data_IF_036642680012
#
_entry.id   IF_036642680012
#
_cell.length_a   1.000
_cell.length_b   1.000
_cell.length_c   1.000
_cell.angle_alpha   90.00
_cell.angle_beta   90.00
_cell.angle_gamma   90.00
#
_symmetry.space_group_name_H-M   'P 1'
#
loop_
_entity.id
_entity.type
_entity.pdbx_description
1 polymer ?
#
# COMPACT_ATOMS: atom_id res chain seq x y z
N UNK A 1 61.47 -15.36 2.30
CA UNK A 1 60.89 -16.17 1.17
C UNK A 1 59.49 -15.35 0.47
N UNK A 2 59.84 -14.55 -0.79
CA UNK A 2 58.71 -14.33 -1.60
C UNK A 2 58.22 -15.40 -2.00
N UNK A 3 57.19 -15.38 -3.00
CA UNK A 3 55.96 -14.69 -3.57
C UNK A 3 55.25 -15.95 -4.35
N UNK A 4 53.81 -15.64 -4.38
CA UNK A 4 52.98 -14.02 -5.02
C UNK A 4 51.57 -14.48 -5.27
N UNK A 5 50.95 -13.68 -5.39
CA UNK A 5 49.72 -13.10 -5.29
C UNK A 5 48.85 -13.72 -7.04
N UNK A 6 47.96 -14.29 -6.75
CA UNK A 6 46.68 -14.48 -8.00
C UNK A 6 45.38 -14.44 -7.36
N UNK A 7 44.15 -13.54 -7.16
CA UNK A 7 43.73 -12.99 -8.24
C UNK A 7 42.82 -13.81 -8.93
N UNK A 8 41.27 -14.36 -8.45
CA UNK A 8 40.58 -15.50 -9.44
C UNK A 8 39.65 -14.60 -8.96
N UNK A 9 38.74 -13.60 -9.31
CA UNK A 9 37.83 -12.78 -10.40
C UNK A 9 36.73 -12.76 -8.65
N UNK A 10 36.48 -12.01 -8.01
CA UNK A 10 36.05 -11.19 -7.65
C UNK A 10 34.50 -10.34 -8.74
N UNK A 11 33.97 -11.70 -8.82
CA UNK A 11 32.85 -11.11 -10.03
C UNK A 11 31.85 -10.87 -9.09
N UNK A 12 31.77 -9.46 -9.33
CA UNK A 12 30.93 -8.47 -8.72
C UNK A 12 30.10 -8.81 -9.65
N UNK A 13 28.90 -9.72 -9.69
CA UNK A 13 27.61 -9.31 -10.03
C UNK A 13 26.93 -8.28 -9.49
N UNK A 14 26.98 -7.24 -10.29
CA UNK A 14 26.86 -6.36 -10.38
C UNK A 14 25.49 -6.57 -11.39
N UNK A 15 24.16 -7.54 -10.23
CA UNK A 15 22.76 -7.85 -10.47
C UNK A 15 23.01 -5.74 -11.18
N UNK A 16 21.98 -5.96 -12.88
CA UNK A 16 22.27 -5.09 -13.49
C UNK A 16 20.62 -4.75 -12.90
N UNK A 17 20.77 -3.35 -11.47
CA UNK A 17 19.45 -3.52 -11.27
C UNK A 17 18.75 -2.57 -12.59
N UNK A 18 17.68 -3.89 -13.01
CA UNK A 18 16.74 -3.13 -14.03
C UNK A 18 16.76 -1.44 -13.79
N UNK A 19 16.51 -1.29 -14.30
CA UNK A 19 15.88 0.25 -14.34
C UNK A 19 15.04 0.79 -13.86
N UNK A 20 15.01 1.57 -12.80
CA UNK A 20 14.38 1.58 -11.27
C UNK A 20 13.23 2.35 -12.00
N UNK A 21 12.14 1.36 -11.51
CA UNK A 21 10.79 1.56 -11.62
C UNK A 21 10.56 2.75 -10.38
N UNK A 22 9.97 3.97 -11.03
CA UNK A 22 9.35 5.03 -10.32
C UNK A 22 8.29 4.75 -9.39
N UNK A 23 8.05 5.13 -8.31
CA UNK A 23 7.05 4.94 -7.25
C UNK A 23 5.42 5.66 -8.12
N UNK A 24 4.67 5.12 -8.11
CA UNK A 24 3.16 5.29 -8.89
C UNK A 24 1.87 5.63 -7.67
N UNK A 25 1.82 7.04 -7.56
CA UNK A 25 0.21 7.47 -7.08
C UNK A 25 -0.57 7.04 -7.76
N UNK A 26 -1.59 6.33 -6.94
CA UNK A 26 -2.87 5.91 -7.25
C UNK A 26 -4.04 6.29 -6.16
N UNK A 27 -4.93 7.38 -6.93
CA UNK A 27 -6.19 7.69 -6.44
C UNK A 27 -7.33 6.41 -6.04
N UNK A 28 -7.87 6.22 -5.27
CA UNK A 28 -9.06 5.15 -4.41
C UNK A 28 -10.13 5.95 -5.61
N UNK A 29 -10.31 5.02 -5.98
CA UNK A 29 -12.18 5.02 -6.67
C UNK A 29 -13.33 4.92 -5.19
N UNK A 30 -13.85 5.93 -4.87
CA UNK A 30 -14.61 5.65 -3.62
C UNK A 30 -15.71 5.00 -3.96
N UNK A 31 -16.13 5.53 -5.49
CA UNK A 31 -17.11 4.81 -6.02
C UNK A 31 -17.28 3.15 -6.07
N UNK A 32 -15.88 2.89 -6.50
CA UNK A 32 -15.82 0.82 -6.69
C UNK A 32 -14.89 0.40 -5.26
N UNK A 33 -15.11 1.54 -4.50
CA UNK A 33 -14.20 1.21 -2.99
C UNK A 33 -15.24 1.06 -1.89
N UNK A 34 -15.23 0.02 -0.70
CA UNK A 34 -15.94 -0.23 0.31
C UNK A 34 -15.67 -0.55 1.24
N UNK A 35 -15.76 -0.58 2.78
CA UNK A 35 -15.61 -1.40 3.90
C UNK A 35 -16.73 -1.58 4.13
N UNK A 36 -17.02 -3.04 4.31
CA UNK A 36 -18.46 -3.83 4.76
C UNK A 36 -18.43 -4.53 6.27
N UNK A 37 -19.00 -4.57 7.11
CA UNK A 37 -19.01 -5.02 8.64
C UNK A 37 -20.13 -5.58 8.98
N UNK A 38 -20.04 -6.79 9.03
CA UNK A 38 -21.12 -7.26 10.17
C UNK A 38 -20.98 -7.75 11.72
N UNK A 39 -21.63 -7.45 12.04
CA UNK A 39 -21.50 -7.65 13.53
C UNK A 39 -21.78 -8.14 14.52
N UNK A 40 -21.84 -9.67 15.21
CA UNK A 40 -22.78 -9.96 16.26
C UNK A 40 -22.52 -9.56 17.50
N UNK A 41 -23.43 -9.23 18.10
CA UNK A 41 -23.55 -9.22 19.85
C UNK A 41 -23.98 -10.18 20.43
N UNK A 42 -23.04 -11.14 21.07
CA UNK A 42 -23.52 -11.90 21.92
C UNK A 42 -23.43 -12.18 22.98
N UNK A 43 -24.70 -11.92 24.05
CA UNK A 43 -25.05 -11.99 25.05
C UNK A 43 -25.43 -13.12 26.13
N UNK A 44 -25.70 -13.31 27.40
CA UNK A 44 -26.55 -13.88 27.69
C UNK A 44 -27.80 -13.47 27.48
N UNK A 45 -28.46 -12.82 27.16
CA UNK A 45 -29.87 -12.60 27.10
C UNK A 45 -30.51 -13.21 25.44
N UNK A 46 -29.40 -13.12 24.48
CA UNK A 46 -29.27 -13.29 23.03
C UNK A 46 -28.03 -12.96 22.29
N UNK A 47 -28.27 -13.06 20.88
CA UNK A 47 -27.37 -13.16 20.34
C UNK A 47 -28.21 -12.15 19.30
N UNK A 48 -27.78 -10.65 18.83
CA UNK A 48 -28.34 -9.98 17.51
C UNK A 48 -26.99 -9.64 16.85
N UNK A 49 -27.48 -9.47 15.27
CA UNK A 49 -26.35 -9.22 14.54
C UNK A 49 -26.88 -7.69 13.45
N UNK A 50 -26.02 -6.89 13.03
CA UNK A 50 -26.36 -5.61 12.54
C UNK A 50 -24.91 -5.64 11.65
N UNK A 51 -25.35 -5.42 10.47
CA UNK A 51 -24.18 -4.85 9.25
C UNK A 51 -24.17 -3.56 8.93
N UNK A 52 -22.99 -3.20 8.32
CA UNK A 52 -23.15 -1.65 7.72
C UNK A 52 -21.70 -1.38 6.78
N UNK A 53 -22.03 -0.70 5.75
CA UNK A 53 -21.12 -0.41 4.84
C UNK A 53 -20.65 1.27 4.37
N UNK A 54 -19.99 1.40 4.09
CA UNK A 54 -19.02 2.98 4.21
C UNK A 54 -17.98 2.88 2.80
N UNK A 55 -18.29 3.88 2.10
CA UNK A 55 -17.47 4.52 0.76
C UNK A 55 -15.87 4.26 1.63
N UNK A 56 -15.26 4.40 1.03
CA UNK A 56 -13.51 4.02 0.98
C UNK A 56 -13.04 5.45 -0.25
N UNK A 57 -12.65 6.22 0.67
CA UNK A 57 -11.36 7.42 -0.46
C UNK A 57 -9.85 7.65 0.08
N UNK A 58 -9.07 7.90 -0.42
CA UNK A 58 -7.87 8.23 -0.25
C UNK A 58 -6.63 7.69 -1.56
N UNK A 59 -5.51 7.30 -1.28
CA UNK A 59 -4.00 7.41 -1.97
C UNK A 59 -3.82 5.85 -1.61
N UNK A 60 -2.83 5.73 -2.50
CA UNK A 60 -1.97 4.68 -2.01
C UNK A 60 -0.71 4.82 -3.19
N UNK A 61 0.54 4.64 -2.96
CA UNK A 61 1.75 4.60 -3.25
C UNK A 61 2.51 3.13 -3.63
N UNK A 62 2.90 2.84 -4.77
CA UNK A 62 3.09 1.74 -4.90
C UNK A 62 4.49 1.91 -6.02
N UNK A 63 5.10 0.72 -6.21
CA UNK A 63 6.61 0.60 -6.96
C UNK A 63 6.48 -0.93 -7.66
N UNK A 64 6.07 -0.95 -9.25
CA UNK A 64 6.52 -2.13 -9.60
C UNK A 64 7.81 -2.56 -10.21
N UNK A 65 8.25 -3.61 -10.09
CA UNK A 65 10.03 -4.16 -10.53
C UNK A 65 10.00 -3.81 -12.15
N UNK A 66 8.75 -3.87 -13.38
CA UNK A 66 8.56 -3.27 -14.21
C UNK A 66 7.21 -3.10 -14.72
N UNK A 67 6.96 -2.24 -15.14
CA UNK A 67 5.34 -1.68 -15.17
C UNK A 67 4.69 -2.26 -16.67
N UNK A 68 5.23 -2.96 -17.53
CA UNK A 68 5.07 -3.76 -18.54
C UNK A 68 5.03 -5.01 -18.30
N UNK A 69 5.87 -5.56 -17.17
CA UNK A 69 5.82 -7.50 -16.80
C UNK A 69 5.91 -6.93 -15.23
N UNK A 70 5.18 -6.92 -14.52
CA UNK A 70 5.63 -6.62 -12.75
C UNK A 70 5.78 -8.37 -12.56
N UNK A 71 6.92 -8.30 -12.03
CA UNK A 71 7.51 -9.81 -11.43
C UNK A 71 6.88 -9.28 -9.52
N UNK A 72 7.32 -8.50 -9.02
CA UNK A 72 7.42 -7.82 -8.12
C UNK A 72 6.28 -6.55 -7.68
N UNK A 73 5.85 -6.56 -6.84
CA UNK A 73 5.12 -4.71 -5.91
C UNK A 73 5.65 -4.70 -4.37
N UNK A 74 5.80 -2.90 -4.58
CA UNK A 74 6.39 -3.31 -3.24
C UNK A 74 5.24 -1.47 -2.80
N UNK A 75 4.67 -2.20 -1.71
CA UNK A 75 3.56 -1.30 -1.05
C UNK A 75 4.75 -0.17 -0.61
N UNK A 76 4.38 1.29 -0.80
CA UNK A 76 5.51 2.69 0.00
C UNK A 76 4.50 3.26 0.81
N UNK A 77 2.89 3.56 0.58
CA UNK A 77 2.42 4.09 1.35
C UNK A 77 1.09 3.92 1.26
N UNK A 78 0.22 4.50 1.77
CA UNK A 78 -1.22 4.46 1.87
C UNK A 78 -2.00 5.11 2.67
N UNK A 79 -2.89 5.97 2.60
CA UNK A 79 -4.02 6.60 3.53
C UNK A 79 -5.46 6.11 3.05
N UNK A 80 -6.16 5.49 3.43
CA UNK A 80 -7.88 5.15 3.07
C UNK A 80 -8.27 5.93 4.37
N UNK A 81 -9.49 5.86 4.30
CA UNK A 81 -10.66 7.08 5.13
C UNK A 81 -11.84 6.57 4.25
N UNK A 82 -12.39 6.47 5.58
CA UNK A 82 -13.61 5.25 5.56
C UNK A 82 -14.89 6.77 6.34
N UNK A 83 -16.26 6.45 5.39
CA UNK A 83 -17.25 6.82 6.40
C UNK A 83 -17.64 6.27 7.75
N UNK A 84 -18.49 7.15 8.71
CA UNK A 84 -18.95 6.34 9.56
C UNK A 84 -19.66 4.85 9.32
N UNK A 85 -19.69 4.08 10.33
CA UNK A 85 -20.17 2.77 10.42
C UNK A 85 -21.21 3.17 11.42
N UNK A 86 -22.45 2.15 11.43
CA UNK A 86 -23.41 2.91 12.91
C UNK A 86 -24.14 1.37 12.67
N UNK A 87 -23.73 0.65 14.04
CA UNK A 87 -24.43 -0.61 14.43
C UNK A 87 -25.84 -0.44 15.76
N UNK A 88 -27.31 -1.07 15.43
CA UNK A 88 -28.07 -1.23 15.97
C UNK A 88 -28.74 -2.55 16.51
N UNK A 89 -28.29 -2.85 17.81
CA UNK A 89 -28.78 -4.19 18.16
C UNK A 89 -30.26 -3.85 19.69
N UNK A 90 -31.52 -4.75 18.58
CA UNK A 90 -32.41 -4.29 19.80
C UNK A 90 -32.89 -5.98 20.38
N UNK A 91 -33.14 -5.46 21.47
CA UNK A 91 -33.57 -6.68 22.60
C UNK A 91 -34.65 -6.42 22.65
N UNK A 92 -35.57 -5.63 21.75
CA UNK A 92 -37.09 -5.60 22.39
C UNK A 92 -37.17 -4.62 23.73
N UNK A 93 -38.08 -5.34 24.50
CA UNK A 93 -38.23 -4.89 25.66
C UNK A 93 -36.97 -4.63 26.56
N UNK A 94 -35.87 -5.10 26.22
CA UNK A 94 -34.68 -5.36 27.50
C UNK A 94 -33.87 -4.39 26.93
N UNK A 95 -34.24 -3.12 25.76
CA UNK A 95 -33.39 -2.20 25.35
C UNK A 95 -33.03 -2.41 24.20
N UNK A 96 -31.64 -1.76 23.95
CA UNK A 96 -31.22 -1.29 22.48
C UNK A 96 -29.52 -1.26 22.70
N UNK A 97 -28.56 -1.26 21.90
CA UNK A 97 -27.74 -1.07 21.98
C UNK A 97 -27.46 -0.78 21.15
N UNK A 98 -26.21 0.63 20.72
CA UNK A 98 -25.71 1.08 19.49
C UNK A 98 -24.23 0.93 19.60
N UNK A 99 -23.49 0.80 18.23
CA UNK A 99 -22.46 0.95 18.43
C UNK A 99 -21.79 1.74 16.81
N UNK A 100 -21.31 3.03 17.31
CA UNK A 100 -20.73 4.34 15.86
C UNK A 100 -19.21 4.20 15.88
N UNK A 101 -18.89 3.66 14.76
CA UNK A 101 -17.57 4.17 14.25
C UNK A 101 -17.49 5.64 13.30
N UNK A 102 -16.43 6.22 13.64
CA UNK A 102 -16.20 7.74 13.14
C UNK A 102 -15.11 7.84 12.86
N UNK A 103 -14.62 8.94 11.91
CA UNK A 103 -13.10 9.75 11.76
C UNK A 103 -12.04 8.16 11.58
N UNK A 104 -12.34 6.70 10.57
CA UNK A 104 -12.11 5.83 10.53
C UNK A 104 -11.17 5.95 9.29
N UNK A 105 -9.54 5.43 9.62
CA UNK A 105 -8.85 5.66 8.56
C UNK A 105 -7.75 4.90 8.79
N UNK A 106 -7.21 4.44 8.01
CA UNK A 106 -5.71 3.12 7.58
C UNK A 106 -4.49 3.47 6.97
N UNK A 107 -3.92 3.62 7.24
CA UNK A 107 -2.36 4.33 6.65
C UNK A 107 -1.29 3.39 7.03
N UNK A 108 -0.13 3.55 6.29
CA UNK A 108 1.06 3.42 7.01
C UNK A 108 1.57 3.99 8.06
N UNK A 109 1.98 3.58 8.98
CA UNK A 109 2.52 4.29 10.28
C UNK A 109 4.17 5.02 9.50
N UNK A 110 4.41 6.20 9.80
CA UNK A 110 5.23 7.22 9.07
C UNK A 110 6.96 6.67 9.42
N UNK A 111 7.20 5.77 9.87
CA UNK A 111 8.44 5.52 10.01
C UNK A 111 8.57 3.61 9.75
N UNK A 112 7.35 3.69 8.68
CA UNK A 112 7.39 2.06 8.33
C UNK A 112 8.27 1.99 7.29
N UNK A 113 8.72 0.62 6.86
CA UNK A 113 9.03 0.49 5.95
C UNK A 113 8.42 0.20 4.87
N UNK A 114 8.73 0.30 3.34
CA UNK A 114 8.00 -0.19 2.30
C UNK A 114 8.20 -1.84 2.21
N UNK A 115 6.90 -2.18 2.00
CA UNK A 115 6.95 -3.95 1.72
C UNK A 115 6.55 -4.64 0.65
N UNK A 116 6.84 -5.26 0.38
CA UNK A 116 7.24 -6.20 -1.32
C UNK A 116 7.13 -7.69 -1.31
N UNK A 117 6.42 -7.99 -1.92
CA UNK A 117 5.53 -9.30 -2.38
C UNK A 117 5.39 -9.62 -3.64
N UNK A 118 5.47 -10.95 -4.33
CA UNK A 118 5.91 -11.09 -5.55
C UNK A 118 4.17 -11.20 -6.11
N UNK A 119 4.23 -10.51 -7.83
CA UNK A 119 3.06 -10.37 -8.82
C UNK A 119 3.50 -11.61 -9.72
N UNK A 120 2.19 -12.33 -10.33
CA UNK A 120 1.97 -13.66 -10.92
C UNK A 120 2.07 -13.02 -12.43
N UNK A 121 1.95 -13.88 -13.04
CA UNK A 121 1.52 -13.79 -14.45
C UNK A 121 0.02 -13.32 -14.95
N UNK A 122 -1.17 -13.54 -13.54
CA UNK A 122 -2.19 -12.77 -13.93
C UNK A 122 -2.52 -11.49 -12.89
N UNK A 123 -1.57 -10.82 -12.73
CA UNK A 123 -0.79 -9.50 -12.08
C UNK A 123 -1.79 -9.87 -10.64
N UNK A 124 -1.79 -10.83 -9.69
CA UNK A 124 -2.23 -11.47 -8.80
C UNK A 124 -0.89 -11.40 -7.52
N UNK A 125 -1.26 -10.29 -6.41
CA UNK A 125 -0.08 -10.31 -5.74
C UNK A 125 -0.47 -10.26 -4.47
N UNK A 126 0.59 -11.11 -3.45
CA UNK A 126 0.13 -10.66 -1.84
C UNK A 126 1.44 -10.07 -1.11
N UNK A 127 1.98 -9.20 -0.38
CA UNK A 127 2.38 -8.76 0.19
C UNK A 127 1.89 -9.44 1.90
N UNK A 128 3.49 -9.74 2.44
CA UNK A 128 3.48 -10.31 3.71
C UNK A 128 3.56 -9.11 5.03
N UNK A 129 2.90 -9.02 6.36
CA UNK A 129 3.68 -8.19 7.01
C UNK A 129 3.53 -6.70 6.99
N UNK A 130 2.57 -6.28 5.94
CA UNK A 130 2.62 -5.11 5.75
C UNK A 130 2.29 -4.08 7.63
N UNK A 131 3.00 -3.54 7.58
CA UNK A 131 2.68 -2.46 8.92
C UNK A 131 1.63 -1.71 8.67
N UNK A 132 0.43 -1.24 9.49
CA UNK A 132 -0.68 -0.13 9.24
C UNK A 132 -0.70 0.31 10.60
N UNK A 133 -1.50 1.50 10.63
CA UNK A 133 -2.09 2.29 11.56
C UNK A 133 -3.64 2.36 11.81
N UNK A 134 -4.15 1.85 12.34
CA UNK A 134 -5.78 2.23 12.27
C UNK A 134 -6.21 3.34 13.23
N UNK A 135 -6.76 4.03 13.36
CA UNK A 135 -7.10 5.38 13.04
C UNK A 135 -8.75 5.44 13.61
N UNK A 136 -9.47 6.12 14.36
CA UNK A 136 -11.38 6.46 14.18
C UNK A 136 -11.23 5.77 15.83
N UNK A 137 -12.77 6.29 16.15
CA UNK A 137 -13.45 6.27 17.68
C UNK A 137 -14.59 5.20 17.24
N UNK A 138 -14.73 4.34 18.13
CA UNK A 138 -15.73 3.54 18.69
C UNK A 138 -16.73 3.80 19.75
N UNK A 139 -17.96 4.10 19.82
CA UNK A 139 -18.55 5.05 20.80
C UNK A 139 -19.41 3.55 21.01
N UNK A 140 -19.95 2.91 21.47
CA UNK A 140 -20.43 1.69 22.16
C UNK A 140 -22.12 2.84 23.37
N UNK A 141 -23.19 2.22 22.82
CA UNK A 141 -23.82 2.82 24.11
C UNK A 141 -25.12 1.88 24.71
N UNK A 142 -25.22 1.60 25.71
CA UNK A 142 -26.92 0.72 25.61
C UNK A 142 -28.02 1.35 26.61
N UNK A 143 -28.98 1.08 26.15
CA UNK A 143 -30.12 1.47 27.01
C UNK A 143 -30.98 0.24 27.94
N UNK A 144 -31.91 0.69 28.44
CA UNK A 144 -32.71 -0.56 29.11
C UNK A 144 -31.73 -1.92 30.06
N UNK A 145 -32.32 -3.32 29.88
CA UNK A 145 -31.80 -3.88 30.65
C UNK A 145 -30.75 -4.31 30.16
N UNK A 146 -30.50 -4.01 28.86
CA UNK A 146 -29.26 -4.55 27.70
C UNK A 146 -28.40 -3.86 28.35
N UNK A 147 -28.32 -2.35 28.43
CA UNK A 147 -27.41 -1.19 28.37
C UNK A 147 -27.08 -1.33 29.75
N UNK A 148 -27.46 -1.77 30.81
CA UNK A 148 -26.80 -2.38 32.12
C UNK A 148 -25.54 -3.45 32.37
N UNK A 149 -25.69 -4.07 30.93
CA UNK A 149 -25.39 -5.33 30.68
C UNK A 149 -23.56 -4.53 30.12
N UNK A 150 -24.06 -4.04 28.81
CA UNK A 150 -22.91 -3.72 27.90
C UNK A 150 -22.65 -2.37 28.64
N UNK A 151 -23.08 -1.73 29.07
CA UNK A 151 -22.61 -0.02 29.44
C UNK A 151 -22.41 0.97 28.47
N UNK A 152 -21.73 1.71 28.43
CA UNK A 152 -21.35 2.90 27.17
C UNK A 152 -19.61 3.24 27.75
N UNK A 153 -18.92 3.36 26.14
CA UNK A 153 -17.67 3.12 26.27
C UNK A 153 -17.16 3.59 25.06
N UNK A 154 -16.10 4.54 25.29
CA UNK A 154 -15.43 4.57 23.85
C UNK A 154 -14.18 4.70 23.92
N UNK A 155 -13.67 3.98 22.63
CA UNK A 155 -12.63 3.01 22.20
C UNK A 155 -11.92 3.96 21.06
N UNK A 156 -10.52 3.95 21.54
CA UNK A 156 -9.55 4.94 20.17
C UNK A 156 -8.93 3.58 19.96
N UNK A 157 -9.17 3.79 18.21
CA UNK A 157 -8.34 2.53 17.60
C UNK A 157 -6.93 2.95 17.46
N UNK A 158 -6.53 4.24 17.34
CA UNK A 158 -5.00 4.67 17.90
C UNK A 158 -4.52 3.78 18.76
N UNK A 159 -5.21 3.10 19.68
CA UNK A 159 -4.33 2.77 21.08
C UNK A 159 -4.80 1.23 21.34
N UNK A 160 -4.80 0.60 19.89
CA UNK A 160 -5.58 -0.25 20.17
C UNK A 160 -4.21 -1.37 19.13
N UNK A 161 -3.24 -2.43 19.53
CA UNK A 161 -2.59 -2.74 18.95
C UNK A 161 -2.52 -3.57 17.60
N UNK A 162 -2.24 -3.10 16.76
CA UNK A 162 -2.21 -4.09 15.33
C UNK A 162 -0.85 -4.72 15.28
N UNK A 163 -1.09 -5.77 14.60
CA UNK A 163 -0.54 -6.56 13.87
C UNK A 163 -0.32 -6.35 12.38
N UNK A 164 0.54 -6.83 11.76
CA UNK A 164 0.77 -6.79 10.76
C UNK A 164 -0.02 -7.24 9.60
N UNK A 165 -0.49 -7.04 8.62
CA UNK A 165 -1.84 -7.43 8.02
C UNK A 165 -0.79 -8.09 6.44
N UNK A 166 -1.42 -9.41 5.90
CA UNK A 166 -1.44 -9.74 4.62
C UNK A 166 -2.37 -9.13 3.45
N UNK A 167 -1.76 -8.25 2.21
CA UNK A 167 -2.56 -7.47 1.55
C UNK A 167 -3.00 -8.18 0.69
N UNK A 168 -3.55 -8.76 0.26
CA UNK A 168 -3.78 -9.92 -1.01
C UNK A 168 -4.83 -8.71 -2.41
N UNK A 169 -4.21 -8.92 -3.71
CA UNK A 169 -4.81 -8.20 -4.46
C UNK A 169 -4.75 -8.62 -6.34
N UNK A 170 -4.56 -7.69 -7.04
CA UNK A 170 -4.54 -7.75 -8.64
C UNK A 170 -4.52 -6.67 -8.73
N UNK A 171 -3.01 -6.33 -9.74
CA UNK A 171 -2.84 -5.66 -10.47
C UNK A 171 -2.46 -5.60 -11.66
N UNK A 172 -3.04 -4.43 -12.41
CA UNK A 172 -3.30 -4.51 -14.00
C UNK A 172 -2.51 -3.02 -14.82
N UNK A 173 -2.06 -3.32 -15.63
CA UNK A 173 -1.07 -2.14 -16.04
C UNK A 173 -1.56 -2.44 -17.25
N UNK A 174 -2.30 -1.31 -18.52
CA UNK A 174 -2.90 -1.20 -19.33
C UNK A 174 -2.78 0.30 -20.12
N UNK A 175 -2.02 0.31 -20.88
CA UNK A 175 -2.14 1.83 -22.07
C UNK A 175 -2.02 2.74 -20.89
N UNK A 176 -0.68 2.63 -20.16
CA UNK A 176 -0.13 4.11 -19.32
C UNK A 176 -1.30 4.08 -17.88
N UNK A 177 -2.12 3.17 -17.84
CA UNK A 177 -2.90 3.74 -16.47
C UNK A 177 -2.42 1.95 -15.58
N UNK A 178 -2.52 2.21 -14.44
CA UNK A 178 -2.41 1.20 -13.09
C UNK A 178 -4.10 1.00 -12.80
N UNK A 179 -4.37 -0.10 -12.48
CA UNK A 179 -5.23 -0.21 -11.72
C UNK A 179 -5.09 -1.23 -10.73
N UNK A 180 -5.69 -0.84 -9.70
CA UNK A 180 -4.95 -2.02 -8.24
C UNK A 180 -6.54 -2.31 -7.84
N UNK A 181 -6.58 -3.57 -7.23
CA UNK A 181 -7.71 -3.75 -6.87
C UNK A 181 -7.35 -5.21 -5.12
N UNK A 182 -7.84 -4.45 -4.49
CA UNK A 182 -7.41 -5.06 -3.25
C UNK A 182 -8.21 -5.52 -2.28
N UNK A 183 -8.56 -6.74 -1.79
CA UNK A 183 -9.69 -7.36 -0.94
C UNK A 183 -8.73 -7.82 0.44
N UNK A 184 -9.17 -7.07 1.31
CA UNK A 184 -8.96 -7.55 2.83
C UNK A 184 -10.00 -8.04 3.53
N UNK A 185 -10.05 -9.81 3.88
CA UNK A 185 -11.04 -9.97 4.95
C UNK A 185 -11.12 -9.41 6.67
N UNK A 186 -12.18 -9.21 6.72
CA UNK A 186 -11.98 -8.91 8.34
C UNK A 186 -12.44 -9.90 9.15
N UNK A 187 -11.72 -10.22 9.87
CA UNK A 187 -12.24 -11.26 11.35
C UNK A 187 -11.86 -11.33 12.13
N UNK A 188 -12.80 -10.87 13.98
CA UNK A 188 -12.31 -11.27 14.96
C UNK A 188 -13.23 -11.36 15.79
N UNK A 189 -12.91 -11.33 17.23
CA UNK A 189 -13.58 -11.68 18.12
C UNK A 189 -13.34 -11.39 19.56
N UNK A 190 -13.99 -10.72 20.52
CA UNK A 190 -13.45 -10.12 21.54
C UNK A 190 -14.79 -10.55 23.12
N UNK A 191 -14.42 -10.92 24.09
CA UNK A 191 -14.84 -11.31 24.86
C UNK A 191 -15.13 -10.71 26.37
N UNK A 192 -15.37 -9.83 27.29
CA UNK A 192 -15.69 -9.62 28.23
C UNK A 192 -15.74 -10.51 29.19
N UNK A 193 -14.57 -10.69 30.02
CA UNK A 193 -14.69 -12.02 30.99
C UNK A 193 -15.59 -11.74 32.45
N UNK A 194 -16.10 -10.36 32.55
CA UNK A 194 -16.89 -10.00 33.54
C UNK A 194 -18.33 -10.03 33.04
N UNK A 195 -18.68 -9.87 32.41
CA UNK A 195 -20.21 -9.64 31.60
C UNK A 195 -20.29 -10.43 31.01
N UNK A 196 -19.66 -11.91 30.37
CA UNK A 196 -19.97 -12.76 29.01
C UNK A 196 -19.93 -12.20 27.77
N UNK A 197 -20.39 -10.82 27.32
CA UNK A 197 -20.60 -10.67 26.30
C UNK A 197 -19.44 -10.52 25.26
N UNK A 198 -19.99 -11.40 24.47
CA UNK A 198 -19.13 -11.70 22.82
C UNK A 198 -19.44 -10.29 22.32
N UNK A 199 -18.18 -9.72 21.77
CA UNK A 199 -18.81 -8.95 20.25
C UNK A 199 -17.85 -10.32 19.07
N UNK A 200 -18.44 -10.37 18.08
CA UNK A 200 -17.80 -10.99 16.89
C UNK A 200 -17.71 -10.08 15.71
N UNK A 201 -17.36 -9.85 14.74
CA UNK A 201 -17.28 -9.02 13.94
C UNK A 201 -16.41 -9.90 12.65
N UNK A 202 -17.43 -10.02 11.25
CA UNK A 202 -16.69 -10.17 9.69
C UNK A 202 -16.34 -9.50 9.29
N UNK A 203 -16.16 -9.48 8.13
CA UNK A 203 -16.48 -8.53 7.01
C UNK A 203 -15.50 -8.44 5.77
N UNK A 204 -15.25 -7.22 4.91
CA UNK A 204 -14.23 -7.73 3.74
C UNK A 204 -14.33 -6.26 3.57
N UNK A 205 -13.01 -5.13 3.28
CA UNK A 205 -12.60 -3.97 2.60
C UNK A 205 -12.20 -4.31 1.08
N UNK A 206 -12.72 -3.57 0.17
CA UNK A 206 -12.44 -3.84 -1.22
C UNK A 206 -12.24 -2.53 -1.53
N UNK A 207 -11.07 -1.89 -1.94
CA UNK A 207 -10.11 -0.96 -2.65
C UNK A 207 -9.87 -1.43 -3.89
N UNK A 208 -10.84 0.03 -4.90
CA UNK A 208 -10.08 -0.02 -6.28
C UNK A 208 -9.30 1.49 -6.44
N UNK A 209 -7.97 1.09 -7.26
CA UNK A 209 -7.30 2.30 -6.97
C UNK A 209 -7.01 2.58 -8.17
N UNK A 210 -6.64 3.69 -9.24
CA UNK A 210 -6.09 4.02 -10.30
C UNK A 210 -5.05 5.50 -10.26
N UNK A 211 -4.19 5.08 -10.87
CA UNK A 211 -3.08 6.60 -11.13
C UNK A 211 -2.64 5.97 -12.84
N UNK A 212 -1.83 7.02 -12.90
CA UNK A 212 -0.75 6.48 -14.30
C UNK A 212 0.19 6.03 -14.13
N UNK A 213 0.68 5.37 -14.64
CA UNK A 213 2.22 4.77 -14.93
C UNK A 213 3.05 6.15 -15.39
N UNK A 214 3.71 5.84 -13.91
CA UNK A 214 4.97 7.22 -14.14
C UNK A 214 5.92 6.75 -15.10
N UNK A 215 5.73 8.30 -15.94
CA UNK A 215 6.79 8.33 -16.91
C UNK A 215 8.11 7.91 -16.87
N UNK A 216 8.54 6.73 -17.60
CA UNK A 216 9.82 6.65 -17.58
C UNK A 216 10.51 7.97 -17.33
N UNK A 217 11.24 8.56 -16.81
CA UNK A 217 12.23 9.85 -16.73
C UNK A 217 13.24 8.69 -17.72
N UNK A 218 13.27 9.30 -19.06
CA UNK A 218 14.05 8.89 -19.98
C UNK A 218 15.89 9.45 -19.61
N UNK A 219 15.80 8.76 -18.76
CA UNK A 219 17.54 9.58 -17.86
C UNK A 219 18.36 9.76 -19.01
N UNK A 220 18.42 8.76 -20.40
CA UNK A 220 18.88 8.92 -21.50
C UNK A 220 19.07 9.64 -21.94
N UNK A 221 17.65 10.77 -22.38
CA UNK A 221 17.21 12.05 -22.58
C UNK A 221 17.82 12.73 -22.32
N UNK A 222 19.42 13.13 -21.98
CA UNK A 222 19.80 14.50 -21.40
C UNK A 222 19.49 15.38 -21.99
N UNK A 223 19.16 15.58 -22.96
CA UNK A 223 18.22 17.10 -23.72
C UNK A 223 16.72 17.57 -23.25
N UNK A 224 16.35 16.67 -22.67
CA UNK A 224 14.59 16.75 -22.23
C UNK A 224 13.78 16.90 -22.83
N UNK A 225 14.15 16.58 -25.04
CA UNK A 225 13.06 17.10 -25.77
C UNK A 225 12.13 15.70 -26.49
N UNK A 226 12.15 14.89 -25.10
CA UNK A 226 10.99 13.59 -25.33
C UNK A 226 11.11 12.80 -26.18
N UNK A 227 12.69 12.65 -26.86
CA UNK A 227 12.82 11.78 -27.86
C UNK A 227 14.45 11.25 -27.61
N UNK A 228 14.95 10.08 -27.74
CA UNK A 228 16.12 9.13 -27.62
C UNK A 228 16.73 8.98 -28.52
N UNK A 229 17.37 9.80 -29.26
CA UNK A 229 18.23 9.78 -30.33
C UNK A 229 19.83 9.97 -29.97
N UNK A 230 20.94 10.16 -31.12
CA UNK A 230 21.58 10.82 -31.06
C UNK A 230 22.34 12.23 -30.55
N UNK A 231 21.20 13.24 -30.74
CA UNK A 231 21.21 14.62 -30.03
C UNK A 231 21.41 14.02 -28.50
N UNK A 232 20.96 12.75 -27.72
CA UNK A 232 20.93 13.00 -26.12
C UNK A 232 22.55 12.60 -25.63
N UNK A 233 23.01 12.22 -26.80
CA UNK A 233 24.56 11.37 -26.02
C UNK A 233 25.52 13.13 -26.57
N UNK A 234 25.18 13.84 -27.50
CA UNK A 234 25.91 15.04 -27.28
C UNK A 234 25.93 15.92 -26.27
N UNK A 235 24.22 16.05 -25.70
CA UNK A 235 23.40 16.68 -24.33
C UNK A 235 24.56 15.98 -23.23
N UNK A 236 25.00 14.83 -23.02
CA UNK A 236 25.08 14.03 -22.27
C UNK A 236 26.42 14.59 -22.39
N UNK A 237 27.52 14.55 -23.03
CA UNK A 237 28.54 14.41 -23.36
C UNK A 237 28.82 16.28 -22.39
N UNK A 238 27.85 17.27 -23.00
CA UNK A 238 27.61 18.30 -22.86
C UNK A 238 27.82 18.56 -21.08
N UNK A 239 26.76 17.54 -20.64
CA UNK A 239 26.37 17.39 -18.96
C UNK A 239 27.76 17.34 -18.30
N UNK A 240 28.05 15.99 -18.89
CA UNK A 240 29.40 15.65 -18.35
C UNK A 240 30.95 16.06 -17.92
N UNK A 241 30.85 17.08 -19.13
CA UNK A 241 32.29 17.90 -19.29
C UNK A 241 32.23 19.28 -18.54
N UNK A 242 30.80 19.69 -18.12
CA UNK A 242 30.90 20.92 -17.08
C UNK A 242 29.72 20.47 -16.04
N UNK A 243 30.37 19.15 -15.39
CA UNK A 243 29.23 18.71 -14.30
C UNK A 243 28.59 18.74 -13.97
N UNK A 244 27.27 18.83 -14.74
CA UNK A 244 26.08 18.86 -14.73
C UNK A 244 25.11 17.76 -14.04
N UNK A 245 23.90 17.82 -13.22
CA UNK A 245 22.98 16.97 -12.70
C UNK A 245 22.96 15.46 -14.06
N UNK A 246 22.73 16.02 -15.25
CA UNK A 246 22.16 14.80 -15.95
C UNK A 246 23.04 13.86 -16.96
N UNK A 247 24.76 14.38 -16.17
CA UNK A 247 25.65 13.31 -16.51
C UNK A 247 25.83 12.19 -15.25
N UNK A 248 24.90 12.30 -14.50
CA UNK A 248 24.58 11.36 -13.68
C UNK A 248 23.29 10.09 -13.73
N UNK A 249 23.69 9.18 -14.48
CA UNK A 249 22.94 8.15 -14.99
C UNK A 249 23.00 6.85 -14.33
N UNK A 250 23.67 6.54 -13.25
CA UNK A 250 23.88 5.47 -12.76
C UNK A 250 22.89 5.79 -11.05
N UNK A 251 22.71 7.75 -10.74
CA UNK A 251 22.06 7.59 -9.25
C UNK A 251 23.22 7.92 -8.29
N UNK A 252 24.13 7.82 -8.57
CA UNK A 252 25.43 7.77 -7.41
C UNK A 252 25.81 9.21 -6.79
N UNK A 253 25.22 10.29 -7.38
CA UNK A 253 25.25 11.26 -7.19
C UNK A 253 26.57 12.31 -8.11
N UNK A 254 27.37 11.15 -8.53
CA UNK A 254 28.57 11.65 -9.12
C UNK A 254 28.88 11.21 -10.54
N UNK A 255 28.88 12.42 -11.66
CA UNK A 255 29.16 12.04 -12.67
C UNK A 255 30.95 12.18 -12.84
N UNK A 256 31.00 10.57 -13.24
CA UNK A 256 32.08 9.48 -13.33
C UNK A 256 31.91 9.30 -14.82
N UNK A 257 33.58 8.64 -15.19
CA UNK A 257 32.90 6.97 -16.69
C UNK A 257 32.30 6.46 -16.04
N UNK A 258 32.06 5.86 -15.01
CA UNK A 258 31.02 4.58 -14.79
C UNK A 258 29.34 5.10 -15.62
N UNK A 259 29.40 6.57 -15.83
CA UNK A 259 27.82 6.83 -15.89
C UNK A 259 27.77 6.95 -17.56
N UNK A 260 29.17 6.57 -18.38
CA UNK A 260 28.74 6.15 -19.77
C UNK A 260 28.60 5.04 -19.76
N UNK A 261 28.52 4.12 -19.23
CA UNK A 261 28.33 2.34 -19.30
C UNK A 261 27.29 2.77 -19.22
N UNK A 262 26.31 3.50 -18.56
CA UNK A 262 24.90 3.52 -17.49
C UNK A 262 23.91 4.04 -18.74
N UNK A 263 24.79 5.28 -19.01
CA UNK A 263 24.55 5.86 -20.17
C UNK A 263 23.85 5.02 -21.38
N UNK A 264 24.92 4.34 -21.93
CA UNK A 264 24.77 3.18 -22.62
C UNK A 264 23.31 2.26 -22.70
N UNK A 265 24.06 1.75 -21.05
CA UNK A 265 22.32 0.02 -20.90
C UNK A 265 20.89 1.57 -21.08
N UNK A 266 20.86 2.91 -20.43
CA UNK A 266 19.79 3.80 -20.16
C UNK A 266 19.54 3.79 -21.96
N UNK A 267 20.25 3.85 -22.98
CA UNK A 267 19.96 4.34 -24.27
C UNK A 267 19.43 2.89 -24.80
N UNK A 268 19.87 2.01 -24.77
CA UNK A 268 19.60 0.68 -25.26
C UNK A 268 18.22 0.16 -24.54
N UNK A 269 17.64 0.49 -23.47
CA UNK A 269 16.91 -0.31 -22.83
C UNK A 269 15.97 1.20 -23.40
N UNK A 270 16.18 1.84 -23.77
CA UNK A 270 14.89 2.69 -24.80
C UNK A 270 14.31 3.98 -23.83
N UNK A 271 13.04 4.87 -24.20
CA UNK A 271 11.89 5.72 -23.58
C UNK A 271 10.78 5.02 -23.78
N UNK A 272 9.72 4.72 -22.85
CA UNK A 272 8.86 4.08 -22.87
C UNK A 272 7.88 5.12 -22.55
#
# INVERSE_FOLDING_TARGET
MNTPIRHALLAILVAACPAYAQPADLDVDETQSSIFLEITLDTPLGAQTDDDSAAIDGTITLELDDYDNPTIITLIDYNFTSGSLGFVFDYSFLGTVTANATGLSLGLPVDAQPASGPVDAQGMFTVDNVPNEVTGIVSVGGTGTIGALVGSSTVDLSTVAQDPISVSGNINVASDTITLTISVPLEGSDTDPDTGVTVLFSGTTSVVATGPVPADECVADANGDGMLTPADFTAWINAFNNNLPECDQNGDAACTPTDFTAWISNFNAGCD
#
